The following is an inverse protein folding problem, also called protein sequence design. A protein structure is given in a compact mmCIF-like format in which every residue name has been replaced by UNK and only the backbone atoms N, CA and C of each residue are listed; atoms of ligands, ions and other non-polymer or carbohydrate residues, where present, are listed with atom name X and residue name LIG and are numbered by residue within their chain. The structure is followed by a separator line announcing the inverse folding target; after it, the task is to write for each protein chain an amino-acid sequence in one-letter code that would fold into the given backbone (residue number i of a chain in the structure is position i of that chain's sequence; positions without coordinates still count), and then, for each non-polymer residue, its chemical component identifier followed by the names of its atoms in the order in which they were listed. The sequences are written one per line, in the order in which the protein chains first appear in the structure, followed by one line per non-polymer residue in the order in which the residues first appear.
data_IF_428103417925
#
_entry.id   IF_428103417925
#
_cell.length_a   1.000
_cell.length_b   1.000
_cell.length_c   1.000
_cell.angle_alpha   90.00
_cell.angle_beta   90.00
_cell.angle_gamma   90.00
#
_symmetry.space_group_name_H-M   'P 1'
#
loop_
_entity.id
_entity.type
_entity.pdbx_description
1 polymer ?
#
# COMPACT_ATOMS: atom_id res chain seq x y z
N UNK A 1 18.78 -4.07 16.84
CA UNK A 1 17.95 -3.55 15.60
C UNK A 1 17.06 -2.47 15.17
N UNK A 2 17.53 -1.89 15.43
CA UNK A 2 16.49 -0.34 14.97
C UNK A 2 15.81 -0.41 13.61
N UNK A 3 14.66 -1.40 13.50
CA UNK A 3 14.08 -1.16 11.97
C UNK A 3 14.31 0.49 11.24
N UNK A 4 15.16 0.80 10.63
CA UNK A 4 14.75 2.19 9.85
C UNK A 4 12.93 2.06 9.33
N UNK A 5 12.00 3.03 9.34
CA UNK A 5 10.72 2.52 9.21
C UNK A 5 10.83 2.09 7.52
N UNK A 6 10.42 0.14 7.75
CA UNK A 6 9.67 -0.01 6.72
C UNK A 6 8.62 0.47 6.34
N UNK A 7 8.38 1.58 6.09
CA UNK A 7 6.98 2.37 5.92
C UNK A 7 7.25 3.23 4.11
N UNK A 8 7.78 3.26 3.49
CA UNK A 8 7.91 3.37 2.35
C UNK A 8 6.27 3.21 1.44
N UNK A 9 5.89 4.76 1.88
CA UNK A 9 4.60 4.68 0.89
C UNK A 9 4.71 4.21 -0.38
N UNK A 10 5.07 3.50 -1.41
CA UNK A 10 5.58 2.94 -2.46
C UNK A 10 4.89 2.43 -3.44
N UNK A 11 3.71 2.43 -4.02
CA UNK A 11 3.06 1.86 -4.89
C UNK A 11 3.66 1.56 -6.33
N UNK A 12 4.79 0.91 -6.65
CA UNK A 12 5.37 1.26 -7.68
C UNK A 12 4.98 0.57 -8.98
N UNK A 13 3.95 0.73 -9.90
CA UNK A 13 3.34 -0.01 -11.04
C UNK A 13 4.10 0.80 -12.14
N UNK A 14 5.59 0.82 -12.32
CA UNK A 14 6.21 0.96 -13.38
C UNK A 14 6.21 0.32 -14.37
N UNK A 15 4.94 0.28 -15.35
CA UNK A 15 4.76 -0.39 -16.76
C UNK A 15 5.47 0.20 -17.96
N UNK A 16 6.11 -0.59 -18.67
CA UNK A 16 7.20 -0.62 -19.82
C UNK A 16 6.28 0.94 -21.07
N UNK A 17 5.37 0.74 -20.73
CA UNK A 17 4.42 1.93 -21.46
C UNK A 17 4.79 3.64 -21.20
N UNK A 18 5.29 3.68 -20.11
CA UNK A 18 5.65 5.23 -19.36
C UNK A 18 4.38 5.65 -18.57
N UNK A 19 3.65 4.79 -17.85
CA UNK A 19 2.50 5.32 -17.22
C UNK A 19 3.25 5.82 -16.03
N UNK A 20 2.46 7.33 -15.54
CA UNK A 20 2.76 7.97 -14.56
C UNK A 20 2.67 6.91 -13.12
N UNK A 21 3.34 6.80 -12.34
CA UNK A 21 3.43 6.54 -10.95
C UNK A 21 2.87 7.06 -10.49
N UNK A 22 1.69 6.29 -9.22
CA UNK A 22 1.07 6.78 -8.42
C UNK A 22 1.78 6.84 -7.34
N UNK A 23 1.46 7.72 -6.21
CA UNK A 23 1.91 7.66 -4.97
C UNK A 23 0.68 6.28 -3.95
N UNK A 24 1.30 5.90 -3.39
CA UNK A 24 0.26 4.82 -2.46
C UNK A 24 -0.93 5.84 -1.51
N UNK A 25 -0.90 7.25 -1.45
CA UNK A 25 -1.77 8.15 -0.96
C UNK A 25 -2.77 8.67 -1.88
N UNK A 26 -2.07 8.95 -2.68
CA UNK A 26 -2.76 9.36 -4.15
C UNK A 26 -3.59 8.14 -4.46
N UNK A 27 -3.45 6.87 -4.65
CA UNK A 27 -4.13 5.75 -4.82
C UNK A 27 -5.38 5.78 -3.44
N UNK A 28 -4.48 5.86 -2.49
CA UNK A 28 -5.82 5.53 -1.14
C UNK A 28 -7.14 6.72 -1.58
N UNK A 29 -6.78 7.71 -1.66
CA UNK A 29 -8.15 8.89 -2.30
C UNK A 29 -9.14 8.83 -2.96
N UNK A 30 -7.71 8.23 -4.40
CA UNK A 30 -9.15 7.91 -5.47
C UNK A 30 -9.81 6.88 -5.11
N UNK A 31 -9.82 5.89 -4.35
CA UNK A 31 -10.44 4.73 -3.59
C UNK A 31 -11.27 5.19 -2.72
N UNK A 32 -11.46 6.73 -2.25
CA UNK A 32 -12.28 7.52 -1.05
C UNK A 32 -11.26 7.46 0.10
N UNK A 33 -10.33 6.72 0.76
CA UNK A 33 -10.08 7.45 1.31
C UNK A 33 -8.89 8.42 2.04
N UNK A 34 -9.66 8.96 2.87
CA UNK A 34 -8.65 10.25 2.69
C UNK A 34 -7.84 10.37 3.80
N UNK A 35 -6.91 11.03 3.97
CA UNK A 35 -5.43 11.21 4.95
C UNK A 35 -5.90 11.05 6.31
N UNK A 36 -6.80 11.20 7.08
CA UNK A 36 -8.03 11.33 8.28
C UNK A 36 -8.79 9.61 8.54
N UNK A 37 -8.61 8.78 7.42
CA UNK A 37 -9.70 8.27 7.55
C UNK A 37 -8.55 6.67 8.22
N UNK A 38 -9.06 6.49 9.39
CA UNK A 38 -8.92 5.50 10.25
C UNK A 38 -9.73 3.94 9.92
N UNK A 39 -9.06 2.86 9.57
CA UNK A 39 -9.77 2.21 8.77
C UNK A 39 -9.34 0.78 9.74
N UNK A 40 -10.34 -0.13 10.27
CA UNK A 40 -9.42 -1.66 10.63
C UNK A 40 -10.14 -2.18 9.78
N UNK A 41 -8.39 -3.41 9.31
CA UNK A 41 -8.79 -4.59 8.28
C UNK A 41 -8.38 -5.90 8.75
N UNK A 42 -8.61 -6.63 8.80
CA UNK A 42 -8.44 -7.89 8.91
C UNK A 42 -7.00 -8.28 8.14
N UNK A 43 -5.92 -8.68 8.47
CA UNK A 43 -4.89 -9.07 7.90
C UNK A 43 -4.75 -10.73 7.85
N UNK A 44 -3.55 -11.24 7.32
CA UNK A 44 -3.60 -12.66 7.17
C UNK A 44 -1.61 -12.88 6.75
N UNK A 45 -1.33 -13.42 6.83
CA UNK A 45 0.55 -13.51 6.95
C UNK A 45 0.06 -14.62 5.24
N UNK A 46 0.54 -14.39 4.38
CA UNK A 46 1.12 -14.88 2.96
C UNK A 46 2.42 -15.41 2.99
N UNK A 47 2.66 -16.21 3.01
CA UNK A 47 4.05 -17.11 3.19
C UNK A 47 4.78 -16.52 1.66
N UNK A 48 4.14 -17.07 0.57
CA UNK A 48 4.49 -16.62 -0.95
C UNK A 48 4.73 -14.99 -1.22
N UNK A 49 3.90 -14.05 -0.34
CA UNK A 49 4.33 -12.66 -0.42
C UNK A 49 5.14 -12.82 0.66
N UNK A 50 5.86 -13.04 1.65
CA UNK A 50 6.64 -12.83 2.79
C UNK A 50 5.62 -11.24 3.51
N UNK A 51 4.94 -11.25 3.39
CA UNK A 51 4.44 -10.19 3.94
C UNK A 51 2.65 -10.50 4.73
N UNK A 52 2.30 -9.36 5.79
CA UNK A 52 0.93 -9.08 5.84
C UNK A 52 -0.26 -8.68 5.21
N UNK A 53 -1.11 -9.58 3.99
CA UNK A 53 -1.94 -8.93 3.74
C UNK A 53 -3.29 -8.41 3.77
N UNK A 54 -3.70 -7.56 4.31
CA UNK A 54 -5.32 -7.23 3.89
C UNK A 54 -5.88 -6.79 2.66
N UNK A 55 -7.16 -7.13 3.12
CA UNK A 55 -8.18 -7.61 1.69
C UNK A 55 -9.42 -6.80 1.84
N UNK A 56 -10.26 -6.33 1.57
CA UNK A 56 -11.70 -6.00 1.32
C UNK A 56 -11.64 -3.97 1.75
N UNK A 57 -10.42 -3.51 0.71
CA UNK A 57 -11.03 -2.12 0.30
C UNK A 57 -11.82 -2.04 -1.02
#
# INVERSE_FOLDING_TARGET
MRHAAAGGYLLKQRNSRGDRVVSAPEFFRACGFDDDAEVVLEAHWDDHAAALIASGL
#
